data_IF_310030564630
#
_entry.id   IF_310030564630
#
_cell.length_a   1.000
_cell.length_b   1.000
_cell.length_c   1.000
_cell.angle_alpha   90.00
_cell.angle_beta   90.00
_cell.angle_gamma   90.00
#
_symmetry.space_group_name_H-M   'P 1'
#
loop_
_entity.id
_entity.type
_entity.pdbx_description
1 polymer ?
#
# COMPACT_ATOMS: atom_id res chain seq x y z
N UNK A 1 -9.06 -29.80 -3.27
CA UNK A 1 -8.17 -28.57 -2.82
C UNK A 1 -9.25 -26.96 -2.58
N UNK A 2 -9.89 -27.12 -1.70
CA UNK A 2 -10.76 -25.65 -2.17
C UNK A 2 -9.87 -24.39 -2.87
N UNK A 3 -10.50 -23.77 -3.29
CA UNK A 3 -10.15 -22.48 -4.15
C UNK A 3 -9.57 -21.71 -2.66
N UNK A 4 -8.89 -20.89 -2.76
CA UNK A 4 -8.06 -19.88 -1.61
C UNK A 4 -8.78 -19.07 -1.88
N UNK A 5 -9.87 -18.12 -0.55
CA UNK A 5 -10.50 -16.67 -0.56
C UNK A 5 -9.54 -16.27 -0.89
N UNK A 6 -10.27 -14.85 -0.83
CA UNK A 6 -9.64 -13.58 -0.73
C UNK A 6 -9.91 -13.17 0.58
N UNK A 7 -8.86 -12.48 0.97
CA UNK A 7 -8.97 -11.86 2.04
C UNK A 7 -9.63 -10.45 2.25
N UNK A 8 -9.63 -9.36 0.95
CA UNK A 8 -10.08 -8.28 0.57
C UNK A 8 -10.66 -8.62 -0.71
N UNK A 9 -12.04 -8.23 -1.05
CA UNK A 9 -12.82 -8.57 -2.10
C UNK A 9 -13.71 -7.13 -2.20
N UNK A 10 -14.01 -7.03 -3.64
CA UNK A 10 -14.40 -5.78 -3.73
C UNK A 10 -14.49 -5.55 -4.98
N UNK A 11 -16.53 -5.76 -5.13
CA UNK A 11 -17.27 -6.07 -6.28
C UNK A 11 -18.05 -5.27 -6.82
N UNK A 12 -17.99 -4.99 -8.32
CA UNK A 12 -18.98 -3.62 -8.76
C UNK A 12 -18.43 -1.99 -7.75
N UNK A 13 -17.59 -1.83 -7.76
CA UNK A 13 -16.95 -0.24 -7.06
C UNK A 13 -17.31 0.62 -8.23
N UNK A 14 -18.77 1.43 -7.56
CA UNK A 14 -19.48 2.65 -8.39
C UNK A 14 -18.71 3.77 -7.79
N UNK A 15 -18.47 5.19 -8.42
CA UNK A 15 -17.90 6.12 -7.75
C UNK A 15 -17.81 7.68 -8.87
N UNK A 16 -19.32 7.94 -8.54
CA UNK A 16 -18.93 9.88 -9.12
C UNK A 16 -18.74 10.86 -8.60
N UNK A 17 -17.91 11.78 -8.94
CA UNK A 17 -17.60 12.95 -8.33
C UNK A 17 -18.79 13.79 -9.41
N UNK A 18 -19.45 14.19 -9.77
CA UNK A 18 -20.10 14.90 -10.31
C UNK A 18 -20.33 14.14 -11.68
N UNK A 19 -19.79 15.05 -12.46
CA UNK A 19 -20.13 14.42 -14.09
C UNK A 19 -19.13 13.21 -14.25
N UNK A 20 -17.94 13.39 -13.37
CA UNK A 20 -16.61 12.36 -13.82
C UNK A 20 -16.94 10.99 -13.14
N UNK A 21 -17.57 9.58 -13.74
CA UNK A 21 -16.90 8.08 -13.42
C UNK A 21 -15.60 7.65 -12.74
N UNK A 22 -15.21 8.35 -11.76
CA UNK A 22 -14.28 7.98 -11.00
C UNK A 22 -14.06 5.98 -11.07
N UNK A 23 -14.96 5.93 -10.48
CA UNK A 23 -14.91 4.42 -10.97
C UNK A 23 -16.29 3.51 -11.20
N UNK A 24 -16.17 2.62 -12.42
CA UNK A 24 -17.40 2.44 -13.24
C UNK A 24 -17.67 0.40 -12.88
N UNK A 25 -17.96 0.05 -11.73
CA UNK A 25 -18.34 -1.54 -11.56
C UNK A 25 -17.09 -1.99 -11.50
N UNK A 26 -16.09 -1.06 -10.91
CA UNK A 26 -14.72 -1.85 -10.75
C UNK A 26 -14.27 -2.78 -9.36
N UNK A 27 -14.10 -4.13 -9.77
CA UNK A 27 -13.65 -5.18 -9.00
C UNK A 27 -12.20 -5.43 -8.45
N UNK A 28 -12.27 -5.79 -7.33
CA UNK A 28 -10.72 -6.16 -6.87
C UNK A 28 -10.32 -7.10 -6.06
N UNK A 29 -9.41 -8.76 -5.64
CA UNK A 29 -9.14 -8.91 -4.80
C UNK A 29 -7.70 -9.29 -4.32
N UNK A 30 -7.61 -9.40 -3.39
CA UNK A 30 -6.40 -9.79 -2.56
C UNK A 30 -6.77 -11.01 -2.05
N UNK A 31 -5.64 -12.05 -2.13
CA UNK A 31 -5.72 -13.55 -1.33
C UNK A 31 -4.21 -13.01 0.16
N UNK A 32 -4.21 -14.22 0.30
CA UNK A 32 -3.48 -14.62 1.26
C UNK A 32 -2.06 -14.40 1.23
N UNK A 33 -0.93 -13.63 1.91
CA UNK A 33 0.25 -13.87 1.65
C UNK A 33 0.43 -13.24 0.09
N UNK A 34 -0.03 -12.48 -0.38
CA UNK A 34 0.48 -11.84 -1.60
C UNK A 34 0.79 -10.36 -1.85
N UNK A 35 1.73 -10.20 -2.81
CA UNK A 35 1.62 -8.36 -2.93
C UNK A 35 0.64 -8.44 -4.61
N UNK A 36 -0.22 -7.12 -4.48
CA UNK A 36 -1.14 -6.93 -5.64
C UNK A 36 -0.54 -5.62 -6.10
N UNK A 37 0.00 -5.21 -7.10
CA UNK A 37 0.02 -3.97 -7.65
C UNK A 37 -0.77 -3.89 -8.47
N UNK A 38 -1.15 -2.52 -8.38
CA UNK A 38 -2.59 -1.72 -8.80
C UNK A 38 -1.56 -0.43 -9.80
N UNK A 39 -2.15 -0.94 -11.74
CA UNK A 39 -1.09 0.17 -12.20
C UNK A 39 -2.41 0.73 -13.29
N UNK A 40 -2.24 1.39 -13.97
CA UNK A 40 -3.39 2.21 -14.61
C UNK A 40 -2.71 3.47 -14.83
N UNK A 41 -3.09 4.40 -15.96
CA UNK A 41 -2.46 6.07 -16.14
C UNK A 41 -3.52 6.90 -15.26
N UNK A 42 -3.22 7.97 -15.34
CA UNK A 42 -3.44 9.19 -14.43
C UNK A 42 -4.84 8.88 -14.75
N UNK A 43 -5.90 9.30 -13.83
CA UNK A 43 -7.47 9.04 -14.32
C UNK A 43 -8.16 7.87 -14.01
N UNK A 44 -7.41 6.78 -13.79
CA UNK A 44 -7.64 5.20 -14.65
C UNK A 44 -8.80 4.67 -13.18
N UNK A 45 -8.68 5.85 -12.04
CA UNK A 45 -9.48 5.51 -10.83
C UNK A 45 -8.53 4.18 -9.53
N UNK A 46 -7.69 4.36 -9.75
CA UNK A 46 -6.40 3.95 -9.14
C UNK A 46 -6.22 4.14 -7.18
N UNK A 47 -6.18 5.83 -7.11
CA UNK A 47 -6.46 6.08 -5.63
C UNK A 47 -7.97 6.53 -5.14
N UNK A 48 -8.97 6.39 -5.96
CA UNK A 48 -10.34 6.34 -5.81
C UNK A 48 -10.81 4.86 -5.08
N UNK A 49 -10.14 4.05 -5.81
CA UNK A 49 -10.26 1.93 -5.63
C UNK A 49 -9.85 2.22 -4.27
N UNK A 50 -8.39 2.56 -3.86
CA UNK A 50 -7.49 2.64 -2.71
C UNK A 50 -8.30 3.26 -1.78
N UNK A 51 -8.70 4.42 -2.00
CA UNK A 51 -9.87 5.23 -1.01
C UNK A 51 -11.11 5.10 -0.74
N UNK A 52 -11.56 4.22 -1.65
CA UNK A 52 -13.08 3.24 -1.12
C UNK A 52 -12.53 1.60 -0.13
N UNK A 53 -11.37 1.43 -0.75
CA UNK A 53 -10.76 -0.10 0.33
C UNK A 53 -10.20 0.71 1.66
N UNK A 54 -9.26 1.85 1.88
CA UNK A 54 -9.26 2.10 3.05
C UNK A 54 -10.48 2.86 3.85
N UNK A 55 -11.14 2.80 3.44
CA UNK A 55 -12.68 3.99 4.26
C UNK A 55 -12.39 5.33 4.05
N UNK A 56 -10.94 5.64 3.25
CA UNK A 56 -11.46 6.93 3.34
C UNK A 56 -12.65 7.91 2.01
N UNK A 57 -12.72 7.26 1.37
CA UNK A 57 -14.21 7.00 0.56
C UNK A 57 -15.34 5.83 0.81
N UNK A 58 -16.75 6.41 0.74
CA UNK A 58 -17.57 5.43 0.24
C UNK A 58 -18.02 5.85 -1.10
N UNK A 59 -17.82 4.29 -1.70
CA UNK A 59 -18.17 4.08 -2.96
C UNK A 59 -20.09 4.63 -3.10
N UNK A 60 -20.76 5.01 -4.32
CA UNK A 60 -22.04 4.92 -4.23
C UNK A 60 -22.77 3.63 -4.80
N UNK A 61 -22.24 2.89 -5.41
CA UNK A 61 -22.68 1.18 -5.41
C UNK A 61 -21.51 0.22 -5.38
N UNK A 62 -21.80 -0.95 -5.23
CA UNK A 62 -20.80 -1.79 -5.02
C UNK A 62 -20.95 -2.62 -3.70
N UNK A 63 -20.09 -3.31 -3.63
CA UNK A 63 -20.19 -3.73 -2.07
C UNK A 63 -17.80 -4.14 -1.54
N UNK A 64 -17.91 -4.18 -0.44
CA UNK A 64 -16.51 -4.86 -0.32
C UNK A 64 -16.45 -5.75 1.10
N UNK A 65 -15.92 -7.05 1.08
CA UNK A 65 -16.16 -8.30 1.71
C UNK A 65 -14.36 -8.19 2.20
N UNK A 66 -14.24 -7.91 3.64
CA UNK A 66 -13.71 -8.85 4.15
C UNK A 66 -13.23 -10.12 5.16
N UNK A 67 -12.47 -11.34 4.57
CA UNK A 67 -12.83 -12.82 5.21
C UNK A 67 -13.92 -12.96 4.52
N UNK A 68 -14.76 -13.05 3.63
CA UNK A 68 -15.73 -13.22 3.08
C UNK A 68 -17.28 -13.01 3.86
N UNK A 69 -16.78 -11.52 4.35
CA UNK A 69 -17.67 -11.04 5.08
C UNK A 69 -18.31 -9.43 4.35
N UNK A 70 -19.06 -9.16 4.47
CA UNK A 70 -19.35 -7.56 3.87
C UNK A 70 -19.24 -6.39 4.76
N UNK A 71 -18.16 -5.54 4.81
CA UNK A 71 -17.97 -4.46 5.61
C UNK A 71 -18.64 -3.01 4.83
N UNK A 72 -18.44 -2.00 5.11
CA UNK A 72 -18.69 -0.76 5.48
C UNK A 72 -18.06 0.08 5.98
N UNK A 73 -16.76 0.56 5.18
CA UNK A 73 -16.05 1.69 6.39
C UNK A 73 -16.52 2.70 6.06
N UNK A 74 -16.46 3.95 7.09
CA UNK A 74 -17.09 4.82 7.13
C UNK A 74 -16.11 5.77 7.22
N UNK A 75 -15.30 5.63 7.59
CA UNK A 75 -13.81 6.06 7.71
C UNK A 75 -12.62 5.94 7.92
N UNK A 76 -11.35 6.28 7.17
CA UNK A 76 -10.16 5.35 7.94
C UNK A 76 -10.35 4.79 9.03
N UNK A 77 -10.94 4.97 9.85
CA UNK A 77 -10.48 4.74 11.81
C UNK A 77 -11.65 3.49 11.70
N UNK A 78 -12.94 2.89 10.83
CA UNK A 78 -12.90 1.65 10.30
C UNK A 78 -12.26 0.83 9.71
N UNK A 79 -11.40 1.06 9.17
CA UNK A 79 -10.72 0.01 7.84
C UNK A 79 -9.68 -0.25 8.91
N UNK A 80 -9.46 0.75 9.83
CA UNK A 80 -7.81 0.68 10.79
C UNK A 80 -8.42 -0.40 11.76
N UNK A 81 -9.68 -0.09 12.59
CA UNK A 81 -10.16 -1.31 12.79
C UNK A 81 -10.38 -2.65 13.15
N UNK A 82 -10.42 -2.78 11.66
CA UNK A 82 -10.87 -4.30 11.00
C UNK A 82 -9.39 -5.21 10.44
N UNK A 83 -8.40 -3.64 10.87
CA UNK A 83 -7.02 -4.60 10.62
C UNK A 83 -6.05 -3.95 9.21
N UNK A 84 -6.83 -3.27 8.57
CA UNK A 84 -6.16 -2.55 7.28
C UNK A 84 -5.46 -0.95 7.46
N UNK A 85 -4.23 -1.05 7.53
CA UNK A 85 -3.34 0.01 7.57
C UNK A 85 -2.97 0.34 5.84
N UNK A 86 -2.73 1.97 6.09
CA UNK A 86 -2.55 2.84 4.90
C UNK A 86 -1.32 3.49 5.01
N UNK A 87 -0.62 3.68 3.89
CA UNK A 87 0.42 4.63 3.61
C UNK A 87 0.14 5.08 2.52
N UNK A 88 -0.06 6.16 2.87
CA UNK A 88 -0.72 7.54 2.05
C UNK A 88 1.22 7.78 1.19
N UNK A 89 0.90 8.56 -0.04
CA UNK A 89 1.78 9.21 -0.49
C UNK A 89 2.70 10.34 0.65
N UNK A 90 1.63 11.14 1.26
CA UNK A 90 2.38 11.91 2.34
C UNK A 90 2.19 10.95 3.48
N UNK A 91 3.47 10.65 4.06
CA UNK A 91 3.83 9.87 5.06
C UNK A 91 3.13 9.75 6.39
N UNK A 92 2.33 11.09 6.66
CA UNK A 92 1.97 11.22 7.90
C UNK A 92 2.29 10.97 8.98
N UNK A 93 3.68 11.14 8.69
CA UNK A 93 4.76 11.32 9.93
C UNK A 93 4.74 12.70 10.51
N UNK A 94 5.29 12.73 11.88
CA UNK A 94 5.42 13.61 12.77
C UNK A 94 6.89 13.93 12.85
N UNK A 95 7.23 14.76 11.96
CA UNK A 95 8.87 15.03 12.00
C UNK A 95 9.78 15.59 13.57
N UNK A 96 9.16 16.44 13.40
CA UNK A 96 9.60 16.66 15.66
C UNK A 96 9.66 15.64 16.81
N UNK A 97 8.87 14.45 15.76
CA UNK A 97 8.75 13.43 17.16
C UNK A 97 10.26 12.13 17.02
N UNK A 98 10.75 11.60 17.68
CA UNK A 98 11.20 10.35 17.49
C UNK A 98 10.82 9.38 16.89
N UNK A 99 11.45 8.35 16.05
CA UNK A 99 10.73 6.74 15.63
C UNK A 99 9.82 6.10 16.39
N UNK A 100 10.33 6.40 17.78
CA UNK A 100 9.26 5.44 18.21
C UNK A 100 8.15 5.96 18.70
N UNK A 101 7.74 7.61 19.27
CA UNK A 101 6.78 8.04 19.10
C UNK A 101 5.61 8.05 18.04
N UNK A 102 6.69 7.67 16.77
CA UNK A 102 5.95 7.91 15.31
C UNK A 102 5.21 6.28 14.88
N UNK A 103 5.58 5.43 15.43
CA UNK A 103 5.87 4.06 15.24
C UNK A 103 4.30 3.80 16.12
N UNK A 104 3.94 4.93 17.10
CA UNK A 104 2.95 5.13 18.37
C UNK A 104 2.19 5.69 18.21
N UNK A 105 2.08 6.54 17.24
CA UNK A 105 1.24 7.55 16.97
C UNK A 105 -0.41 7.18 16.58
N UNK A 106 -0.90 7.71 17.90
CA UNK A 106 -2.49 7.40 17.70
C UNK A 106 -2.69 6.57 18.49
N UNK A 107 -1.71 5.55 18.81
CA UNK A 107 -1.40 4.08 19.68
C UNK A 107 -0.50 4.06 20.54
N UNK A 108 0.01 5.22 21.46
CA UNK A 108 0.66 5.12 22.30
C UNK A 108 0.35 4.41 23.73
N UNK A 109 1.43 3.58 24.24
CA UNK A 109 1.45 2.83 25.22
C UNK A 109 0.93 3.32 26.60
N UNK A 110 0.34 3.23 27.48
CA UNK A 110 0.12 3.69 28.84
C UNK A 110 0.84 3.22 29.68
N UNK A 111 1.54 3.69 31.04
CA UNK A 111 1.62 2.77 32.34
C UNK A 111 0.06 2.39 32.38
N UNK A 112 0.34 0.90 33.13
CA UNK A 112 -0.96 0.29 33.86
C UNK A 112 -0.99 0.43 35.36
N UNK A 113 -2.08 0.48 35.75
CA UNK A 113 -2.99 0.91 37.05
C UNK A 113 -3.13 2.45 36.78
N UNK A 114 -2.86 2.67 38.05
CA UNK A 114 -4.00 4.07 38.59
C UNK A 114 -2.92 4.90 37.88
N UNK A 115 -1.90 5.25 37.63
CA UNK A 115 -0.78 6.25 36.90
C UNK A 115 -1.04 5.99 35.29
N UNK A 116 -1.41 5.44 34.90
CA UNK A 116 -1.82 5.08 33.48
C UNK A 116 -3.02 5.13 33.32
N UNK A 117 -4.42 5.40 33.98
CA UNK A 117 -5.52 5.55 33.95
C UNK A 117 -6.11 7.11 34.06
N UNK A 118 -5.57 7.45 35.28
CA UNK A 118 -5.78 8.69 36.26
C UNK A 118 -5.08 9.88 35.41
N UNK A 119 -3.97 9.82 34.99
CA UNK A 119 -2.88 10.39 34.73
C UNK A 119 -2.36 10.60 32.91
N UNK A 120 -2.88 8.93 32.56
CA UNK A 120 -2.22 9.20 31.07
C UNK A 120 -1.26 9.24 30.77
N UNK A 121 0.09 8.58 31.50
CA UNK A 121 1.39 8.95 31.44
C UNK A 121 1.63 7.96 30.46
N UNK A 122 2.70 8.26 29.66
CA UNK A 122 3.11 7.50 28.29
C UNK A 122 3.77 6.53 28.72
N UNK A 123 4.20 5.06 28.33
CA UNK A 123 5.08 4.45 28.76
C UNK A 123 6.20 4.47 27.53
N UNK A 124 7.27 5.66 27.60
CA UNK A 124 7.88 5.84 26.27
C UNK A 124 9.25 4.69 26.33
N UNK A 125 9.42 3.85 27.25
CA UNK A 125 10.66 3.26 27.61
C UNK A 125 10.11 1.65 26.99
N UNK A 126 8.89 1.05 27.05
CA UNK A 126 7.68 0.38 26.45
C UNK A 126 7.54 0.11 24.68
N UNK A 127 7.37 1.54 24.58
CA UNK A 127 7.32 2.25 23.48
C UNK A 127 8.57 2.07 22.51
N UNK A 128 9.87 2.41 23.32
CA UNK A 128 10.97 2.65 22.09
C UNK A 128 11.68 0.92 22.29
N UNK A 129 11.24 0.56 23.73
CA UNK A 129 11.85 -0.50 23.30
C UNK A 129 10.91 -2.06 22.42
N UNK A 130 9.83 -1.68 22.14
CA UNK A 130 8.88 -2.21 21.11
C UNK A 130 9.29 -1.55 19.52
N UNK A 131 9.61 -0.98 19.26
CA UNK A 131 9.90 -0.31 17.98
C UNK A 131 11.39 -0.63 17.99
N UNK A 132 12.25 -0.19 18.49
CA UNK A 132 13.73 -1.39 18.32
C UNK A 132 13.84 -2.75 18.47
N UNK A 133 12.63 -3.58 19.04
CA UNK A 133 12.63 -5.04 18.16
C UNK A 133 12.10 -5.30 16.94
N UNK A 134 10.97 -4.46 16.82
CA UNK A 134 10.23 -4.48 15.33
C UNK A 134 10.77 -3.73 13.86
N UNK A 135 11.77 -2.83 14.28
CA UNK A 135 12.81 -1.95 13.35
C UNK A 135 13.99 -3.57 13.10
N UNK A 136 14.06 -3.94 14.04
CA UNK A 136 15.17 -5.66 14.41
C UNK A 136 15.14 -6.47 13.28
N UNK A 137 13.47 -7.03 13.44
CA UNK A 137 12.60 -7.66 12.90
C UNK A 137 12.75 -7.16 11.17
N UNK A 138 12.15 -6.01 10.74
CA UNK A 138 12.04 -6.00 9.77
C UNK A 138 13.36 -5.20 9.06
N UNK A 139 14.65 -5.64 9.72
CA UNK A 139 15.83 -5.10 9.21
C UNK A 139 16.13 -3.55 8.52
N UNK A 140 15.55 -2.54 9.77
CA UNK A 140 15.37 -0.75 8.97
C UNK A 140 16.87 -0.65 9.66
N UNK A 141 17.92 -0.17 9.08
CA UNK A 141 19.06 0.34 9.44
C UNK A 141 18.55 1.97 10.22
N UNK A 142 18.96 2.03 11.17
CA UNK A 142 18.92 3.46 11.79
C UNK A 142 19.83 3.77 12.98
N UNK A 143 20.48 4.61 13.11
CA UNK A 143 21.65 4.90 14.09
C UNK A 143 20.83 5.05 15.76
N UNK A 144 19.27 5.24 15.68
CA UNK A 144 18.76 5.03 17.35
C UNK A 144 17.59 5.57 17.05
N UNK A 145 16.58 4.77 17.92
CA UNK A 145 14.90 4.81 17.70
C UNK A 145 14.64 5.94 18.13
N UNK A 146 15.56 6.69 18.39
CA UNK A 146 15.34 8.25 20.02
C UNK A 146 15.59 9.66 18.91
N UNK A 147 16.09 8.96 17.32
CA UNK A 147 16.29 10.07 16.13
C UNK A 147 15.15 11.09 15.68
N UNK A 148 14.95 11.80 15.79
CA UNK A 148 13.95 12.66 15.34
C UNK A 148 13.81 12.21 13.40
N UNK A 149 12.37 12.27 13.39
CA UNK A 149 12.14 11.54 11.94
C UNK A 149 12.86 12.84 11.02
N UNK A 150 12.28 14.15 11.47
CA UNK A 150 13.21 15.22 9.90
C UNK A 150 14.85 14.76 10.11
N UNK A 151 15.58 14.35 10.63
CA UNK A 151 16.93 14.01 10.48
C UNK A 151 16.96 12.76 9.82
N UNK A 152 15.76 12.21 9.12
CA UNK A 152 16.14 10.81 8.45
C UNK A 152 16.27 11.00 6.99
N UNK A 153 16.89 10.52 5.86
CA UNK A 153 16.72 10.88 4.67
C UNK A 153 15.44 10.09 4.25
N UNK A 154 15.27 10.72 2.69
CA UNK A 154 13.72 10.28 2.54
C UNK A 154 13.00 8.30 2.39
N UNK A 155 14.13 7.22 2.12
CA UNK A 155 13.90 6.08 2.47
C UNK A 155 13.51 5.45 3.63
N UNK A 156 14.67 6.52 4.80
CA UNK A 156 14.27 6.25 6.21
C UNK A 156 12.79 6.89 6.70
N UNK A 157 12.44 7.20 6.18
CA UNK A 157 11.14 8.23 6.33
C UNK A 157 10.19 7.37 5.93
N UNK A 158 10.28 6.98 4.86
CA UNK A 158 9.32 6.23 3.97
C UNK A 158 9.26 4.41 5.36
N UNK A 159 10.66 4.07 5.57
CA UNK A 159 10.68 3.24 6.27
C UNK A 159 10.07 3.12 7.44
N UNK A 160 9.98 4.12 8.43
CA UNK A 160 9.53 4.32 9.53
C UNK A 160 8.03 4.65 9.14
N UNK A 161 7.44 4.83 7.85
CA UNK A 161 5.88 4.77 8.11
C UNK A 161 5.36 3.18 7.20
N UNK A 162 6.16 2.75 6.40
CA UNK A 162 5.87 1.28 6.03
C UNK A 162 5.91 0.22 7.88
N UNK A 163 7.02 0.55 8.34
CA UNK A 163 7.35 -0.07 9.83
C UNK A 163 5.92 0.43 10.53
N UNK A 164 5.71 1.55 10.41
CA UNK A 164 4.30 1.68 11.35
C UNK A 164 3.06 0.75 10.71
N UNK A 165 2.84 0.81 9.71
CA UNK A 165 1.86 0.04 8.74
C UNK A 165 2.00 -1.85 9.21
N UNK A 166 3.22 -1.83 8.98
CA UNK A 166 3.75 -3.41 8.89
C UNK A 166 2.97 -3.65 10.41
N UNK A 167 3.66 -3.07 11.85
CA UNK A 167 3.21 -3.08 12.87
C UNK A 167 1.87 -3.02 13.44
N UNK A 168 0.97 -1.95 12.83
CA UNK A 168 -0.29 -2.36 13.17
C UNK A 168 -1.66 -3.03 11.77
N UNK A 169 -0.93 -3.45 11.47
CA UNK A 169 -2.26 -4.40 10.39
C UNK A 169 -2.08 -5.42 10.91
N UNK A 170 -3.33 -5.70 10.43
CA UNK A 170 -3.97 -7.61 11.15
C UNK A 170 -4.30 -8.34 10.25
N UNK A 171 -4.33 -7.66 8.92
CA UNK A 171 -4.84 -8.13 8.06
C UNK A 171 -4.31 -7.87 6.85
N UNK A 172 -4.03 -6.54 6.23
CA UNK A 172 -3.49 -6.01 4.92
C UNK A 172 -2.74 -5.18 5.31
N UNK A 173 -1.57 -4.06 4.63
CA UNK A 173 -0.88 -2.74 4.48
C UNK A 173 -1.60 -2.47 2.87
N UNK A 174 -1.83 -1.27 2.78
CA UNK A 174 -2.25 -0.74 1.53
C UNK A 174 -0.73 0.55 1.39
N UNK A 175 -0.33 0.53 0.61
CA UNK A 175 0.54 1.23 0.48
C UNK A 175 0.54 2.55 -1.39
N UNK A 176 0.46 3.39 -0.93
CA UNK A 176 0.59 4.53 -2.08
C UNK A 176 1.64 4.83 -2.58
N UNK A 177 1.79 4.67 -4.06
CA UNK A 177 3.71 5.19 -4.05
C UNK A 177 4.74 5.36 -3.19
N UNK A 178 5.02 3.77 -2.58
CA UNK A 178 5.94 3.91 -1.63
C UNK A 178 7.08 4.35 -1.89
N UNK A 179 7.71 4.32 -3.09
CA UNK A 179 9.04 4.54 -4.01
C UNK A 179 8.72 5.79 -4.57
N UNK A 180 8.17 6.54 -4.51
CA UNK A 180 7.80 8.35 -4.90
C UNK A 180 8.82 8.76 -4.70
N UNK A 181 9.53 9.93 -5.25
CA UNK A 181 10.51 10.84 -5.16
C UNK A 181 12.06 10.35 -4.17
N UNK A 182 12.47 8.62 -4.11
CA UNK A 182 13.47 8.70 -3.96
C UNK A 182 14.76 8.27 -5.19
N UNK A 183 15.62 8.32 -4.25
CA UNK A 183 16.63 7.70 -5.23
C UNK A 183 17.07 6.47 -5.25
N UNK A 184 17.62 5.74 -6.05
CA UNK A 184 18.04 4.48 -6.62
C UNK A 184 18.03 3.44 -5.11
N UNK A 185 18.76 3.84 -4.74
CA UNK A 185 19.73 3.05 -2.98
C UNK A 185 17.91 2.94 -2.18
N UNK A 186 18.09 4.24 -1.58
CA UNK A 186 16.88 4.39 -1.19
C UNK A 186 15.31 3.66 -1.86
N UNK A 187 15.15 3.60 -2.74
CA UNK A 187 13.72 2.97 -3.09
C UNK A 187 14.24 1.39 -3.09
N UNK A 188 15.41 0.85 -3.55
CA UNK A 188 16.14 -0.94 -3.10
C UNK A 188 15.21 -0.71 -1.94
N UNK A 189 15.83 -0.56 -1.09
CA UNK A 189 15.52 -0.48 0.61
C UNK A 189 14.00 -0.59 0.92
N UNK A 190 13.17 -0.15 0.37
CA UNK A 190 11.99 0.32 0.59
C UNK A 190 11.35 -1.20 -0.23
N UNK A 191 11.30 -1.21 -1.51
CA UNK A 191 11.05 -2.85 -2.04
C UNK A 191 11.48 -4.10 -1.19
N UNK A 192 12.66 -3.89 -0.61
CA UNK A 192 13.34 -5.35 0.46
C UNK A 192 12.49 -5.51 1.26
N UNK A 193 12.44 -3.65 1.51
CA UNK A 193 11.09 -3.84 3.24
C UNK A 193 10.02 -4.21 3.38
N UNK A 194 9.20 -4.31 1.99
CA UNK A 194 8.14 -4.45 1.72
C UNK A 194 7.93 -6.13 1.47
N UNK A 195 9.37 -6.84 0.85
CA UNK A 195 9.13 -7.65 0.00
C UNK A 195 8.81 -8.80 1.97
N UNK A 196 10.07 -7.96 2.78
CA UNK A 196 10.08 -8.71 3.91
C UNK A 196 8.55 -8.32 4.66
N UNK A 197 7.74 -7.65 4.90
CA UNK A 197 6.45 -7.13 5.24
C UNK A 197 5.79 -8.40 4.97
N UNK A 198 6.23 -8.62 3.21
CA UNK A 198 4.95 -9.90 2.99
C UNK A 198 5.27 -11.39 3.69
N UNK A 199 6.71 -11.37 3.33
CA UNK A 199 7.15 -12.58 4.37
C UNK A 199 6.72 -13.06 5.60
N UNK A 200 6.48 -12.08 6.42
CA UNK A 200 6.29 -12.04 7.47
C UNK A 200 4.79 -12.11 7.93
N UNK A 201 4.36 -12.73 6.61
CA UNK A 201 2.63 -13.02 6.31
C UNK A 201 1.60 -12.03 6.29
N UNK A 202 1.91 -10.90 5.86
CA UNK A 202 1.16 -9.51 6.08
C UNK A 202 1.08 -9.33 4.30
N UNK A 203 -0.40 -9.72 3.72
CA UNK A 203 -0.70 -9.15 2.19
C UNK A 203 -0.47 -7.66 2.07
N UNK A 204 0.13 -7.52 1.09
CA UNK A 204 0.36 -6.13 1.01
C UNK A 204 -0.72 -5.27 -0.68
N UNK A 205 -1.21 -4.39 -0.67
CA UNK A 205 -1.49 -3.60 -1.49
C UNK A 205 -0.61 -2.63 -2.10
N UNK A 206 0.07 -2.42 -3.23
CA UNK A 206 0.81 -1.69 -3.56
C UNK A 206 0.44 -0.51 -4.99
N UNK A 207 0.40 1.10 -4.71
CA UNK A 207 0.00 1.46 -6.03
C UNK A 207 1.73 1.95 -6.49
N UNK A 208 1.77 1.77 -7.83
CA UNK A 208 2.74 2.32 -8.56
C UNK A 208 2.51 2.77 -9.96
N UNK A 209 3.29 3.56 -10.21
CA UNK A 209 3.80 4.03 -11.43
C UNK A 209 5.25 2.95 -11.92
N UNK A 210 5.44 2.57 -11.64
CA UNK A 210 6.84 2.41 -11.73
C UNK A 210 7.13 0.96 -12.26
N UNK A 211 6.63 0.91 -13.98
CA UNK A 211 6.61 -1.11 -13.87
C UNK A 211 8.05 -1.98 -13.76
N UNK A 212 9.22 -1.45 -13.71
CA UNK A 212 10.13 -2.19 -13.40
C UNK A 212 9.75 -2.61 -11.85
N UNK A 213 9.92 -1.36 -10.87
CA UNK A 213 9.44 -2.27 -9.69
C UNK A 213 8.49 -2.80 -9.14
N UNK A 214 7.26 -2.85 -9.92
CA UNK A 214 5.87 -3.22 -9.95
C UNK A 214 6.25 -4.51 -10.25
N UNK A 215 6.94 -5.07 -11.39
CA UNK A 215 7.28 -6.42 -11.81
C UNK A 215 8.02 -7.28 -10.84
N UNK A 216 9.16 -6.45 -10.05
CA UNK A 216 9.91 -7.24 -9.56
C UNK A 216 9.14 -7.69 -8.38
N UNK A 217 8.60 -6.57 -7.68
CA UNK A 217 7.91 -7.09 -6.38
C UNK A 217 6.09 -7.66 -5.67
N UNK A 218 5.55 -7.33 -7.45
CA UNK A 218 3.64 -8.18 -7.10
C UNK A 218 3.63 -9.68 -8.01
N UNK A 219 3.27 -10.16 -6.96
CA UNK A 219 2.89 -11.97 -7.43
C UNK A 219 1.88 -11.28 -8.33
N UNK A 220 0.80 -10.45 -8.51
CA UNK A 220 -0.61 -9.92 -9.12
C UNK A 220 -0.52 -8.59 -9.60
N UNK A 221 -0.62 -8.65 -10.48
CA UNK A 221 -0.90 -6.68 -11.05
C UNK A 221 -2.04 -6.93 -11.96
N UNK A 222 -3.01 -6.30 -10.82
CA UNK A 222 -4.30 -5.34 -11.45
C UNK A 222 -4.52 -3.84 -12.60
N UNK A 223 -5.07 -4.06 -13.35
CA UNK A 223 -5.11 -2.87 -14.44
C UNK A 223 -6.28 -2.34 -14.47
N UNK A 224 -5.40 -0.59 -13.96
CA UNK A 224 -7.18 -0.15 -14.14
C UNK A 224 -7.47 0.88 -15.52
N UNK A 225 -8.06 0.94 -16.00
CA UNK A 225 -8.31 2.06 -17.33
C UNK A 225 -9.67 2.60 -17.18
N UNK A 226 -9.80 3.72 -17.03
CA UNK A 226 -11.28 4.45 -17.13
C UNK A 226 -12.20 4.00 -16.13
N UNK A 227 -11.26 4.35 -14.76
CA UNK A 227 -12.63 3.21 -13.50
C UNK A 227 -12.74 1.98 -13.74
N UNK A 228 -12.36 1.19 -14.12
CA UNK A 228 -12.65 -0.60 -14.45
C UNK A 228 -11.49 -1.51 -14.24
N UNK A 229 -11.12 -2.38 -13.27
CA UNK A 229 -10.70 -3.48 -13.74
C UNK A 229 -10.62 -3.94 -15.25
N UNK A 230 -9.65 -3.52 -16.13
CA UNK A 230 -9.30 -4.31 -16.90
C UNK A 230 -8.57 -5.31 -17.66
N UNK A 231 -7.14 -6.01 -16.80
CA UNK A 231 -7.37 -7.27 -16.51
C UNK A 231 -6.40 -7.22 -15.12
N UNK A 232 -6.38 -8.88 -14.93
CA UNK A 232 -5.42 -9.04 -13.84
C UNK A 232 -4.15 -9.51 -14.46
N UNK A 233 -2.60 -9.68 -14.31
CA UNK A 233 -1.76 -10.40 -15.01
C UNK A 233 -0.56 -10.75 -14.25
N UNK A 234 0.10 -11.38 -14.31
CA UNK A 234 1.20 -12.20 -13.45
C UNK A 234 2.71 -11.88 -14.44
N UNK A 235 3.85 -11.32 -13.08
CA UNK A 235 5.17 -11.31 -13.66
C UNK A 235 5.49 -12.69 -14.63
N UNK A 236 5.13 -13.35 -14.74
CA UNK A 236 5.47 -14.69 -15.48
C UNK A 236 4.26 -14.75 -16.27
N UNK A 237 3.12 -14.16 -16.48
CA UNK A 237 2.30 -14.34 -17.72
C UNK A 237 2.46 -13.26 -18.33
N UNK A 238 3.04 -12.01 -18.17
CA UNK A 238 2.78 -11.25 -19.28
C UNK A 238 3.95 -10.06 -19.17
N UNK A 239 4.81 -10.08 -20.51
CA UNK A 239 5.90 -8.46 -20.35
C UNK A 239 5.35 -7.39 -19.84
N UNK A 240 6.51 -6.70 -19.16
CA UNK A 240 6.15 -5.05 -19.04
C UNK A 240 5.30 -4.46 -20.32
N UNK A 241 5.73 -4.48 -21.12
CA UNK A 241 5.25 -3.81 -22.48
C UNK A 241 3.43 -4.83 -22.56
N UNK A 242 3.31 -5.69 -22.60
CA UNK A 242 2.12 -6.26 -22.79
C UNK A 242 1.29 -5.57 -21.68
N UNK A 243 1.71 -5.72 -20.20
CA UNK A 243 0.69 -4.76 -19.57
C UNK A 243 0.58 -3.32 -19.37
N UNK A 244 1.51 -2.33 -20.14
CA UNK A 244 1.37 -1.06 -21.04
C UNK A 244 0.39 -1.23 -21.82
N UNK A 245 0.72 -1.99 -22.57
CA UNK A 245 -0.61 -2.12 -23.91
C UNK A 245 -2.06 -1.93 -23.33
N UNK A 246 -2.17 -3.31 -22.41
CA UNK A 246 -3.73 -3.17 -21.83
C UNK A 246 -3.79 -1.83 -20.92
N UNK A 247 -2.81 -1.53 -20.55
CA UNK A 247 -3.07 -0.09 -19.59
C UNK A 247 -3.67 1.09 -20.27
N UNK A 248 -2.88 1.46 -21.38
CA UNK A 248 -3.47 2.33 -22.51
C UNK A 248 -4.34 2.30 -23.66
N UNK A 249 -4.73 0.92 -23.35
CA UNK A 249 -5.75 0.19 -24.86
C UNK A 249 -4.68 0.26 -26.18
N UNK A 250 -3.99 0.41 -26.16
CA UNK A 250 -2.97 0.41 -27.31
C UNK A 250 -3.17 -1.46 -27.83
N UNK A 251 -3.47 -1.82 -29.22
CA UNK A 251 -3.12 -3.07 -29.81
C UNK A 251 -2.11 -3.74 -29.96
N UNK A 252 -1.95 -5.09 -29.71
CA UNK A 252 0.06 -5.48 -30.00
C UNK A 252 0.63 -4.90 -30.97
N UNK A 253 -0.38 -4.86 -32.10
CA UNK A 253 0.51 -4.17 -33.42
C UNK A 253 1.10 -2.87 -33.13
N UNK A 254 0.14 -2.05 -32.84
CA UNK A 254 0.54 -0.82 -32.28
C UNK A 254 2.16 -0.43 -31.52
N UNK A 255 1.99 -1.80 -30.51
CA UNK A 255 3.53 -1.55 -29.45
C UNK A 255 4.44 -1.89 -30.32
N UNK A 256 4.44 -3.04 -30.97
CA UNK A 256 5.31 -3.39 -32.15
C UNK A 256 5.97 -2.22 -32.89
N UNK A 257 5.07 -1.72 -33.34
CA UNK A 257 5.41 -0.24 -34.30
C UNK A 257 5.86 1.15 -33.24
N UNK A 258 5.73 0.71 -32.45
CA UNK A 258 6.41 2.02 -31.51
C UNK A 258 7.78 1.76 -30.80
N UNK A 259 8.21 0.10 -30.81
CA UNK A 259 9.36 -0.33 -30.23
C UNK A 259 10.80 -0.21 -31.37
N UNK A 260 9.36 -0.86 -32.85
CA UNK A 260 10.34 -0.49 -33.80
C UNK A 260 11.12 1.07 -34.16
N UNK A 261 10.54 1.80 -33.88
CA UNK A 261 10.81 3.40 -34.29
C UNK A 261 11.81 3.55 -33.19
N UNK A 262 11.88 3.48 -32.07
CA UNK A 262 12.74 3.62 -30.35
C UNK A 262 14.26 3.33 -31.07
N UNK A 263 15.07 2.46 -32.00
CA UNK A 263 16.11 1.82 -32.07
C UNK A 263 16.42 2.97 -33.11
N UNK A 264 17.72 3.80 -32.56
CA UNK A 264 18.09 4.65 -32.98
C UNK A 264 19.52 3.86 -34.17
N UNK A 265 18.77 4.61 -35.28
CA UNK A 265 19.57 4.46 -36.10
C UNK A 265 21.26 4.44 -36.09
N UNK A 266 22.09 3.70 -36.19
CA UNK A 266 23.53 3.30 -36.09
C UNK A 266 24.29 5.12 -36.93
#
# INVERSE_FOLDING_TARGET
MSEPRPILEARGLVKHYGQVVALDGADFELYPNEIVAIIGDNGAGKSTLIKALSGALQADDGEIRLDGERVRFRSPGDARSAGIETVYQDLAVAPSLDIASNIFLGREARFRGPLGLGLRLLDKRRMRREAAAHFAELEIGVQSIKQPVESLSGGQRQGVAVARAAKWARRLAIMDEPTAALGVRETRQVLDLIQRVREGGLPVIIISHDMPHVFELADRILIMRLGKRVAVVTPESHTMSEAVAIMTGATAAELQQAMTKEEPGE
#
